data_IF_896065912379
#
_entry.id   IF_896065912379
#
_cell.length_a   1.000
_cell.length_b   1.000
_cell.length_c   1.000
_cell.angle_alpha   90.00
_cell.angle_beta   90.00
_cell.angle_gamma   90.00
#
_symmetry.space_group_name_H-M   'P 1'
#
loop_
_entity.id
_entity.type
_entity.pdbx_description
1 polymer ?
#
# COMPACT_ATOMS: atom_id res chain seq x y z
N UNK A 1 -5.21 2.95 22.68
CA UNK A 1 -6.38 2.82 21.82
C UNK A 1 -6.55 1.41 21.86
N UNK A 2 -7.81 0.96 21.62
CA UNK A 2 -7.73 -0.31 21.58
C UNK A 2 -7.83 -0.27 19.63
N UNK A 3 -7.27 -0.99 19.32
CA UNK A 3 -6.98 -0.79 17.50
C UNK A 3 -8.23 -1.60 17.06
N UNK A 4 -8.78 -2.89 17.03
CA UNK A 4 -9.61 -3.39 17.43
C UNK A 4 -11.58 -2.93 17.33
N UNK A 5 -11.53 -1.93 18.67
CA UNK A 5 -12.41 -0.50 18.74
C UNK A 5 -12.60 0.24 17.46
N UNK A 6 -11.21 0.93 16.85
CA UNK A 6 -11.19 1.60 15.84
C UNK A 6 -11.53 1.47 14.48
N UNK A 7 -10.64 0.23 14.31
CA UNK A 7 -11.39 -0.68 12.83
C UNK A 7 -13.03 -0.69 12.78
N UNK A 8 -13.39 -0.61 13.72
CA UNK A 8 -15.23 -1.33 13.84
C UNK A 8 -15.89 0.35 13.69
N UNK A 9 -15.37 1.32 13.41
CA UNK A 9 -15.49 2.68 13.22
C UNK A 9 -15.03 3.21 12.06
N UNK A 10 -14.03 2.61 11.35
CA UNK A 10 -13.55 3.08 10.08
C UNK A 10 -14.11 2.85 9.16
N UNK A 11 -14.41 3.80 8.02
CA UNK A 11 -14.91 3.66 6.59
C UNK A 11 -13.55 2.88 5.68
N UNK A 12 -12.25 3.74 6.06
CA UNK A 12 -11.21 2.87 5.09
C UNK A 12 -10.25 2.32 6.09
N UNK A 13 -9.66 1.04 6.11
CA UNK A 13 -8.87 0.36 7.05
C UNK A 13 -7.65 -0.10 6.41
N UNK A 14 -6.39 0.17 6.58
CA UNK A 14 -5.23 0.03 5.85
C UNK A 14 -4.67 -1.08 6.83
N UNK A 15 -4.43 -1.78 6.50
CA UNK A 15 -4.05 -3.02 7.00
C UNK A 15 -2.26 -3.42 6.94
N UNK A 16 -1.48 -2.97 7.66
CA UNK A 16 0.04 -2.82 7.39
C UNK A 16 0.69 -3.22 9.09
N UNK A 17 0.09 -4.66 9.54
CA UNK A 17 0.92 -5.31 10.90
C UNK A 17 2.33 -6.39 10.68
N UNK A 18 2.33 -6.90 9.96
CA UNK A 18 2.74 -7.58 8.95
C UNK A 18 2.61 -8.91 9.86
N UNK A 19 1.50 -9.25 10.82
CA UNK A 19 0.84 -10.43 11.30
C UNK A 19 -0.10 -11.29 10.34
N UNK A 20 -0.28 -12.29 9.98
CA UNK A 20 -0.88 -13.29 8.87
C UNK A 20 -2.26 -13.32 9.64
N UNK A 21 -3.38 -12.78 9.35
CA UNK A 21 -4.90 -13.01 9.15
C UNK A 21 -5.11 -12.62 11.17
N UNK A 22 -4.41 -11.78 11.20
CA UNK A 22 -5.02 -10.93 12.51
C UNK A 22 -5.98 -10.02 12.40
N UNK A 23 -6.57 -9.80 11.51
CA UNK A 23 -7.48 -8.97 11.26
C UNK A 23 -8.75 -9.89 11.01
N UNK A 24 -9.74 -9.97 11.69
CA UNK A 24 -11.23 -10.54 11.05
C UNK A 24 -11.85 -9.98 10.75
N UNK A 25 -13.52 -10.20 9.57
CA UNK A 25 -14.01 -9.58 9.62
C UNK A 25 -15.49 -8.54 11.12
N UNK A 26 -14.85 -9.21 12.44
CA UNK A 26 -15.40 -9.22 12.98
C UNK A 26 -14.72 -7.17 13.75
N UNK A 27 -13.30 -6.62 13.46
CA UNK A 27 -12.86 -6.02 13.65
C UNK A 27 -13.44 -5.04 12.10
N UNK A 28 -14.03 -5.09 11.43
CA UNK A 28 -14.50 -4.42 10.35
C UNK A 28 -15.92 -3.67 10.17
N UNK A 29 -15.90 -2.71 9.77
CA UNK A 29 -17.03 -2.06 9.58
C UNK A 29 -17.89 -2.56 8.36
N UNK A 30 -19.04 -3.01 8.79
CA UNK A 30 -19.86 -3.12 7.39
C UNK A 30 -19.97 -2.07 6.04
N UNK A 31 -19.34 -2.43 5.25
CA UNK A 31 -19.63 -1.76 3.93
C UNK A 31 -17.92 -0.87 3.98
N UNK A 32 -17.20 -1.70 5.00
CA UNK A 32 -15.67 -0.54 4.67
C UNK A 32 -14.87 -0.92 3.57
N UNK A 33 -13.60 0.02 3.28
CA UNK A 33 -12.74 -0.54 1.90
C UNK A 33 -11.45 -1.05 2.71
N UNK A 34 -11.13 -1.96 2.48
CA UNK A 34 -9.56 -2.57 3.30
C UNK A 34 -8.50 -2.45 2.14
N UNK A 35 -7.41 -2.00 2.71
CA UNK A 35 -6.25 -2.07 1.90
C UNK A 35 -5.23 -3.09 2.78
N UNK A 36 -5.16 -3.84 2.00
CA UNK A 36 -4.06 -5.17 3.03
C UNK A 36 -2.46 -4.94 2.16
N UNK A 37 -1.95 -4.34 2.83
CA UNK A 37 -0.59 -4.41 2.94
C UNK A 37 0.28 -5.55 2.91
N UNK A 38 -0.07 -6.00 4.22
CA UNK A 38 0.59 -7.15 4.88
C UNK A 38 1.02 -8.40 4.04
N UNK A 39 2.52 -8.65 3.81
CA UNK A 39 3.24 -9.80 2.81
C UNK A 39 3.35 -11.11 4.28
N UNK A 40 2.74 -11.39 4.19
CA UNK A 40 3.27 -12.83 5.00
C UNK A 40 3.21 -14.49 4.86
N UNK A 41 4.56 -14.74 5.15
CA UNK A 41 4.48 -16.28 4.74
C UNK A 41 4.12 -17.25 5.23
N UNK A 42 3.23 -18.88 4.95
CA UNK A 42 3.03 -19.16 5.81
C UNK A 42 3.40 -20.40 5.27
N UNK A 43 3.51 -21.56 5.93
CA UNK A 43 3.46 -22.64 5.64
C UNK A 43 2.14 -23.26 5.45
N UNK A 44 1.48 -24.12 4.23
CA UNK A 44 -0.15 -24.08 4.16
C UNK A 44 0.06 -25.69 3.05
N UNK A 45 0.41 -27.16 4.31
CA UNK A 45 0.59 -28.62 3.71
C UNK A 45 1.98 -28.81 3.24
N UNK A 46 3.21 -28.27 3.48
CA UNK A 46 4.43 -28.24 3.14
C UNK A 46 4.54 -27.43 1.76
N UNK A 47 3.69 -26.71 1.94
CA UNK A 47 4.15 -25.49 0.53
C UNK A 47 3.53 -23.90 1.15
N UNK A 48 4.74 -22.99 0.91
CA UNK A 48 4.89 -22.02 0.88
C UNK A 48 3.78 -20.70 0.33
N UNK A 49 3.17 -20.57 0.82
CA UNK A 49 2.05 -19.42 0.88
C UNK A 49 1.87 -18.27 1.23
N UNK A 50 1.76 -16.81 0.52
CA UNK A 50 1.90 -15.31 0.92
C UNK A 50 0.42 -15.81 1.02
N UNK A 51 -0.15 -14.61 2.36
CA UNK A 51 -1.55 -14.13 2.78
C UNK A 51 -1.00 -13.09 3.16
N UNK A 52 -2.35 -12.22 3.42
CA UNK A 52 -2.23 -10.78 3.95
C UNK A 52 -1.95 -10.82 5.85
N UNK A 53 -2.34 -9.61 6.04
CA UNK A 53 -2.77 -8.98 7.56
C UNK A 53 -4.25 -9.66 7.68
N UNK A 54 -4.97 -9.73 6.72
CA UNK A 54 -6.96 -9.36 6.78
C UNK A 54 -7.02 -11.00 6.70
N UNK A 55 -7.80 -11.69 7.34
CA UNK A 55 -8.35 -12.56 7.08
C UNK A 55 -9.45 -12.56 5.55
N UNK A 56 -8.57 -12.58 4.37
CA UNK A 56 -9.96 -12.52 3.18
C UNK A 56 -11.40 -13.08 2.69
N UNK A 57 -11.00 -14.73 3.32
CA UNK A 57 -12.17 -14.64 2.73
C UNK A 57 -13.44 -14.22 3.80
N UNK A 58 -13.18 -14.27 5.61
CA UNK A 58 -13.60 -14.07 6.32
C UNK A 58 -14.46 -11.79 5.97
N UNK A 59 -13.55 -11.33 5.59
CA UNK A 59 -13.49 -10.31 5.33
C UNK A 59 -14.71 -9.40 4.25
N UNK A 60 -14.53 -10.58 3.17
CA UNK A 60 -15.30 -10.64 1.49
C UNK A 60 -16.66 -10.46 1.97
N UNK A 61 -17.21 -10.83 3.20
CA UNK A 61 -18.71 -11.13 3.03
C UNK A 61 -19.40 -10.11 4.03
N UNK A 62 -18.19 -9.01 4.27
CA UNK A 62 -18.84 -7.72 5.17
C UNK A 62 -18.12 -6.65 4.92
N UNK A 63 -16.95 -6.34 3.89
CA UNK A 63 -16.79 -5.02 3.30
C UNK A 63 -17.21 -4.75 2.28
N UNK A 64 -17.14 -3.96 1.57
CA UNK A 64 -17.54 -3.45 0.42
C UNK A 64 -16.37 -3.67 -0.69
N UNK A 65 -14.81 -3.08 0.25
CA UNK A 65 -13.75 -3.45 -1.00
C UNK A 65 -12.81 -4.50 -0.21
N UNK A 66 -11.81 -4.96 -0.71
CA UNK A 66 -10.66 -5.40 -0.13
C UNK A 66 -9.54 -5.98 -1.01
N UNK A 67 -8.27 -5.10 -0.81
CA UNK A 67 -6.93 -5.44 -2.40
C UNK A 67 -6.57 -7.05 -1.34
N UNK A 68 -6.51 -8.00 -2.54
CA UNK A 68 -5.83 -9.64 -2.20
C UNK A 68 -4.27 -9.54 -2.13
N UNK A 69 -4.15 -10.62 -1.36
CA UNK A 69 -2.74 -10.51 -0.90
C UNK A 69 -2.75 -12.40 -1.57
N UNK A 70 -1.78 -12.48 -2.22
CA UNK A 70 -1.02 -11.48 -3.22
C UNK A 70 -1.18 -10.64 -4.03
N UNK A 71 -1.04 -9.81 -5.02
CA UNK A 71 -1.77 -9.41 -5.82
C UNK A 71 -2.50 -7.76 -6.20
N UNK A 72 -2.55 -7.70 -4.77
CA UNK A 72 -2.66 -6.25 -4.45
C UNK A 72 -1.78 -4.90 -4.14
N UNK A 73 -1.43 -4.78 -3.04
CA UNK A 73 -0.75 -3.69 -3.07
C UNK A 73 0.81 -3.90 -3.35
N UNK A 74 1.25 -5.23 -3.44
CA UNK A 74 2.61 -5.39 -4.21
C UNK A 74 3.10 -4.46 -5.37
N UNK A 75 2.69 -5.11 -6.63
CA UNK A 75 2.62 -4.71 -7.47
C UNK A 75 2.05 -2.95 -7.78
N UNK A 76 1.82 -2.05 -7.00
CA UNK A 76 1.04 -1.08 -7.01
C UNK A 76 2.71 -0.27 -6.64
N UNK A 77 3.71 -1.06 -5.68
CA UNK A 77 4.68 -0.28 -4.84
C UNK A 77 6.01 -0.32 -5.75
N UNK A 78 5.57 -1.38 -6.59
CA UNK A 78 7.25 -1.12 -7.89
C UNK A 78 6.72 0.21 -8.69
N UNK A 79 5.12 -0.13 -9.12
CA UNK A 79 4.90 1.07 -10.24
C UNK A 79 5.00 2.06 -10.00
N UNK A 80 4.59 2.63 -8.39
CA UNK A 80 5.24 3.75 -7.57
C UNK A 80 6.25 4.00 -7.16
N UNK A 81 7.13 3.10 -7.25
CA UNK A 81 8.80 3.50 -7.10
C UNK A 81 9.38 4.01 -8.74
N UNK A 82 8.62 3.38 -9.72
CA UNK A 82 9.25 3.63 -10.60
C UNK A 82 8.82 5.29 -11.91
N UNK A 83 7.22 5.33 -11.31
CA UNK A 83 6.35 6.67 -11.47
C UNK A 83 7.38 7.59 -10.85
N UNK A 84 8.08 7.22 -9.10
CA UNK A 84 8.63 8.74 -8.58
C UNK A 84 9.85 8.63 -8.74
N UNK A 85 10.59 7.89 -9.24
CA UNK A 85 11.93 7.84 -9.94
C UNK A 85 12.15 8.86 -11.51
N UNK A 86 11.32 8.36 -12.13
CA UNK A 86 11.05 9.27 -13.48
C UNK A 86 10.77 10.57 -13.24
N UNK A 87 9.66 11.13 -12.02
CA UNK A 87 9.47 11.87 -12.07
C UNK A 87 10.82 12.96 -11.03
N UNK A 88 11.58 12.31 -10.78
CA UNK A 88 12.28 12.73 -9.98
C UNK A 88 13.30 13.34 -11.10
N UNK A 89 13.56 12.39 -11.95
CA UNK A 89 14.42 12.67 -13.37
C UNK A 89 14.27 13.99 -14.12
N UNK A 90 12.79 13.75 -14.29
CA UNK A 90 12.33 15.19 -15.13
C UNK A 90 12.68 16.02 -13.96
N UNK A 91 12.07 16.41 -12.77
CA UNK A 91 12.38 17.71 -12.20
C UNK A 91 13.78 17.97 -11.93
N UNK A 92 14.76 16.77 -11.66
CA UNK A 92 16.58 17.42 -12.19
C UNK A 92 16.63 18.00 -13.28
N UNK A 93 15.86 17.17 -14.03
CA UNK A 93 16.18 17.63 -15.67
C UNK A 93 15.84 19.47 -15.80
N UNK A 94 14.90 19.63 -15.34
CA UNK A 94 14.29 20.93 -15.59
C UNK A 94 14.76 21.86 -14.73
N UNK A 95 15.34 21.93 -13.39
CA UNK A 95 16.40 22.36 -12.34
C UNK A 95 17.56 22.89 -13.23
N UNK A 96 17.93 21.98 -13.78
CA UNK A 96 19.42 21.64 -14.09
C UNK A 96 19.50 23.07 -15.45
N UNK A 97 18.19 23.00 -16.49
CA UNK A 97 18.13 24.12 -17.52
C UNK A 97 17.49 25.14 -16.87
N UNK A 98 17.03 25.22 -16.37
CA UNK A 98 16.56 26.73 -15.57
C UNK A 98 18.12 27.54 -15.00
N UNK A 99 18.95 26.68 -14.31
CA UNK A 99 20.20 27.04 -13.52
C UNK A 99 20.85 27.46 -14.91
N UNK A 100 21.19 27.08 -15.95
CA UNK A 100 21.55 26.95 -17.71
C UNK A 100 21.46 28.40 -18.09
N UNK A 101 20.07 28.50 -17.32
CA UNK A 101 19.36 29.86 -18.66
C UNK A 101 19.44 31.11 -17.73
N UNK A 102 19.86 31.10 -16.49
CA UNK A 102 20.13 31.50 -15.41
C UNK A 102 21.37 32.58 -15.51
N UNK A 103 22.35 31.80 -16.07
CA UNK A 103 23.35 31.62 -16.64
C UNK A 103 23.85 32.40 -17.67
N UNK A 104 23.67 34.04 -17.54
CA UNK A 104 23.61 35.15 -18.68
C UNK A 104 25.16 35.66 -19.11
N UNK A 105 25.71 34.96 -20.50
CA UNK A 105 27.18 35.02 -20.36
C UNK A 105 27.44 36.82 -20.58
N UNK A 106 26.73 37.41 -20.28
CA UNK A 106 26.75 38.95 -20.56
C UNK A 106 27.60 39.98 -19.13
N UNK A 107 28.99 38.83 -18.71
CA UNK A 107 29.41 39.63 -17.65
C UNK A 107 31.04 39.55 -17.93
N UNK A 108 31.47 39.39 -19.19
CA UNK A 108 33.27 39.37 -19.61
C UNK A 108 32.99 40.74 -20.45
#
# INVERSE_FOLDING_TARGET
QDPQALCRQADIVIAAVGRPRLIDADWLKPGAVVIDVGINRIDDNGRSRLVGDVDFDSALTRVAAITPVPGGVGPMTIAFLMKNTVTAALNQSQAQRSLSEAVCPSIS
#
